data_IF_873796085626
#
_entry.id   IF_873796085626
#
_cell.length_a   1.000
_cell.length_b   1.000
_cell.length_c   1.000
_cell.angle_alpha   90.00
_cell.angle_beta   90.00
_cell.angle_gamma   90.00
#
_symmetry.space_group_name_H-M   'P 1'
#
loop_
_entity.id
_entity.type
_entity.pdbx_description
1 polymer ?
#
# COMPACT_ATOMS: atom_id res chain seq x y z
N UNK A 1 -14.84 6.40 -19.70
CA UNK A 1 -15.30 5.86 -18.47
C UNK A 1 -14.12 5.74 -17.42
N UNK A 2 -14.40 6.22 -15.71
CA UNK A 2 -13.24 6.04 -14.76
C UNK A 2 -14.25 4.80 -14.20
N UNK A 3 -13.66 3.31 -13.66
CA UNK A 3 -14.10 2.42 -13.27
C UNK A 3 -13.75 2.85 -11.58
N UNK A 4 -13.46 3.96 -11.00
CA UNK A 4 -12.42 3.97 -9.85
C UNK A 4 -13.78 4.35 -9.13
N UNK A 5 -14.37 3.92 -7.84
CA UNK A 5 -15.34 4.00 -6.97
C UNK A 5 -14.49 4.95 -5.44
N UNK A 6 -14.98 5.68 -4.91
CA UNK A 6 -14.87 5.98 -3.61
C UNK A 6 -14.53 4.93 -2.81
N UNK A 7 -15.52 4.36 -2.66
CA UNK A 7 -15.14 2.60 -1.66
C UNK A 7 -14.68 1.93 -2.05
N UNK A 8 -13.57 2.01 -3.14
CA UNK A 8 -12.24 1.10 -3.41
C UNK A 8 -11.24 1.04 -2.18
N UNK A 9 -11.02 -0.37 -1.84
CA UNK A 9 -9.79 -0.77 -0.91
C UNK A 9 -8.77 -0.15 -1.29
N UNK A 10 -7.78 0.49 -0.98
CA UNK A 10 -6.44 0.67 -0.91
C UNK A 10 -6.04 -0.44 -0.50
N UNK A 11 -4.97 -0.46 -1.77
CA UNK A 11 -3.87 -1.74 -1.59
C UNK A 11 -3.02 -0.97 -1.70
N UNK A 12 -1.73 -1.62 0.00
CA UNK A 12 -0.39 -1.01 0.17
C UNK A 12 0.70 -2.17 0.18
N UNK A 13 2.01 -2.10 0.03
CA UNK A 13 2.96 -2.64 -0.31
C UNK A 13 4.04 -2.12 0.64
N UNK A 14 4.15 -2.29 1.42
CA UNK A 14 5.91 -2.09 2.27
C UNK A 14 6.90 -2.61 1.66
N UNK A 15 7.57 -2.38 1.10
CA UNK A 15 9.29 -3.37 0.51
C UNK A 15 10.05 -2.71 1.12
N UNK A 16 11.21 -3.67 2.15
CA UNK A 16 12.29 -3.46 2.51
C UNK A 16 13.43 -4.39 2.03
N UNK A 17 14.12 -3.41 1.03
CA UNK A 17 14.72 -3.88 0.11
C UNK A 17 16.59 -4.70 1.10
N UNK A 18 16.57 -4.13 1.97
CA UNK A 18 17.64 -4.90 2.41
C UNK A 18 17.42 -6.11 3.18
N UNK A 19 16.41 -6.46 4.16
CA UNK A 19 15.86 -7.42 4.41
C UNK A 19 15.24 -8.53 3.11
N UNK A 20 15.09 -7.96 2.13
CA UNK A 20 14.45 -8.70 1.18
C UNK A 20 12.91 -9.22 1.69
N UNK A 21 12.07 -8.55 2.65
CA UNK A 21 10.30 -8.12 2.91
C UNK A 21 10.20 -7.62 2.95
N UNK A 22 8.57 -7.84 2.31
CA UNK A 22 7.41 -7.17 2.57
C UNK A 22 6.39 -7.44 3.46
N UNK A 23 5.70 -5.54 4.03
CA UNK A 23 4.51 -6.03 4.29
C UNK A 23 3.33 -5.32 3.28
N UNK A 24 2.15 -5.89 3.18
CA UNK A 24 1.12 -5.63 2.40
C UNK A 24 -0.21 -5.70 3.21
N UNK A 25 -1.03 -4.72 2.72
CA UNK A 25 -2.04 -4.30 3.16
C UNK A 25 -3.23 -4.79 1.43
N UNK A 26 -4.10 -5.83 1.80
CA UNK A 26 -5.34 -5.79 0.56
C UNK A 26 -6.41 -5.28 0.78
N UNK A 27 -6.74 -4.95 1.88
CA UNK A 27 -8.17 -4.29 2.03
C UNK A 27 -7.65 -3.32 3.28
N UNK A 28 -7.10 -2.31 2.49
CA UNK A 28 -6.98 -1.09 3.38
C UNK A 28 -8.31 0.05 3.69
N UNK A 29 -8.56 0.87 4.06
CA UNK A 29 -9.48 2.01 4.27
C UNK A 29 -9.61 2.43 2.46
N UNK A 30 -11.15 3.14 2.48
CA UNK A 30 -11.56 3.91 1.32
C UNK A 30 -11.26 4.59 0.43
N UNK A 31 -11.23 4.50 -0.93
CA UNK A 31 -10.19 5.48 -1.56
C UNK A 31 -10.61 7.25 -1.14
N UNK A 32 -11.91 7.36 -1.06
CA UNK A 32 -11.71 8.45 -0.50
C UNK A 32 -11.50 9.00 0.92
N UNK A 33 -11.11 7.84 1.84
CA UNK A 33 -10.27 8.39 3.11
C UNK A 33 -9.38 9.36 2.89
N UNK A 34 -8.46 8.87 1.63
CA UNK A 34 -7.23 9.70 1.39
C UNK A 34 -5.73 9.36 1.85
N UNK A 35 -5.92 8.50 3.12
CA UNK A 35 -4.89 8.32 3.58
C UNK A 35 -5.05 6.20 3.96
N UNK A 36 -3.93 6.09 4.37
CA UNK A 36 -3.86 5.13 5.17
C UNK A 36 -2.73 4.82 6.06
N UNK A 37 -2.80 4.02 7.01
CA UNK A 37 -1.52 3.40 8.10
C UNK A 37 -1.28 1.90 7.96
N UNK A 38 0.73 1.94 7.22
CA UNK A 38 0.97 0.62 7.64
C UNK A 38 1.71 0.09 8.77
N UNK A 39 1.40 -0.70 9.33
CA UNK A 39 2.57 -1.32 10.31
C UNK A 39 3.82 -1.95 10.07
N UNK A 40 4.94 -1.66 9.66
CA UNK A 40 6.08 -2.08 10.10
C UNK A 40 6.81 -2.86 11.06
N UNK A 41 7.64 -3.92 10.76
CA UNK A 41 8.25 -4.58 11.88
C UNK A 41 9.23 -3.77 12.37
N UNK A 42 9.10 -3.68 13.75
CA UNK A 42 10.23 -2.66 14.19
C UNK A 42 11.67 -3.17 14.07
N UNK A 43 11.98 -4.71 13.62
CA UNK A 43 13.24 -4.83 13.48
C UNK A 43 13.90 -4.16 11.64
N UNK A 44 13.02 -3.64 11.34
CA UNK A 44 13.49 -2.74 9.97
C UNK A 44 13.30 -1.20 10.45
N UNK A 45 13.68 -1.06 11.77
CA UNK A 45 14.01 0.53 12.17
C UNK A 45 15.24 0.65 11.52
N UNK A 46 15.71 1.92 10.78
CA UNK A 46 17.10 2.31 9.89
C UNK A 46 16.99 1.67 8.66
N UNK A 47 16.16 0.85 8.14
CA UNK A 47 16.23 0.65 6.73
C UNK A 47 15.52 1.01 5.84
N UNK A 48 16.01 1.03 4.57
CA UNK A 48 15.12 1.63 3.64
C UNK A 48 13.90 0.62 3.08
N UNK A 49 12.78 1.72 3.45
CA UNK A 49 11.67 1.24 2.73
C UNK A 49 10.86 1.35 1.69
N UNK A 50 10.52 1.15 0.68
CA UNK A 50 10.07 1.58 -0.65
C UNK A 50 8.19 0.77 -0.80
N UNK A 51 7.58 2.63 -0.87
CA UNK A 51 6.20 2.08 -0.55
C UNK A 51 5.41 1.95 -2.16
N UNK A 52 4.25 1.10 -2.78
CA UNK A 52 3.66 0.90 -3.69
C UNK A 52 2.08 1.13 -3.22
N UNK A 53 1.06 1.62 -4.03
CA UNK A 53 -0.13 1.34 -4.16
C UNK A 53 -0.85 0.85 -5.06
N UNK A 54 -2.21 0.64 -5.33
CA UNK A 54 -3.21 -0.14 -5.84
C UNK A 54 -4.57 0.51 -5.41
N UNK A 55 -5.54 0.12 -5.84
CA UNK A 55 -6.91 0.10 -5.14
C UNK A 55 -7.79 -1.11 -5.64
N UNK A 56 -8.47 -1.79 -4.85
CA UNK A 56 -9.24 -2.91 -5.22
C UNK A 56 -10.86 -2.64 -5.51
N UNK A 57 -12.02 -2.72 -6.34
CA UNK A 57 -12.98 -2.76 -6.03
C UNK A 57 -13.73 -3.02 -4.40
N UNK A 58 -14.64 -2.93 -3.98
CA UNK A 58 -15.41 -3.63 -3.03
C UNK A 58 -15.79 -5.34 -3.36
N UNK A 59 -16.14 -5.72 -4.38
CA UNK A 59 -16.11 -6.64 -4.63
C UNK A 59 -15.12 -7.91 -4.59
N UNK A 60 -13.82 -6.60 -4.91
CA UNK A 60 -12.35 -7.36 -4.91
C UNK A 60 -12.20 -8.44 -6.10
N UNK A 61 -12.68 -7.90 -7.05
CA UNK A 61 -12.96 -8.63 -8.71
C UNK A 61 -12.00 -7.86 -9.54
N UNK A 62 -11.76 -6.79 -9.45
CA UNK A 62 -11.00 -5.43 -9.96
C UNK A 62 -9.99 -5.06 -9.06
N UNK A 63 -8.31 -5.20 -9.96
CA UNK A 63 -7.63 -4.47 -9.09
C UNK A 63 -6.93 -3.32 -10.03
N UNK A 64 -6.45 -1.75 -9.58
CA UNK A 64 -5.99 -1.25 -10.54
C UNK A 64 -4.26 -1.50 -10.93
N UNK A 65 -3.77 -1.21 -11.53
CA UNK A 65 -2.16 -1.10 -11.84
C UNK A 65 -1.77 -0.57 -10.18
N UNK A 66 -0.54 -0.65 -9.68
CA UNK A 66 0.18 -0.10 -8.67
C UNK A 66 0.95 0.94 -8.81
N UNK A 67 1.32 1.94 -8.71
CA UNK A 67 1.70 2.89 -8.33
C UNK A 67 2.88 3.28 -7.30
N UNK A 68 4.27 3.24 -7.67
CA UNK A 68 5.62 3.48 -6.98
C UNK A 68 4.93 5.36 -6.06
N UNK A 69 4.97 4.98 -4.78
CA UNK A 69 4.70 6.44 -4.09
C UNK A 69 6.19 6.96 -3.67
N UNK A 70 7.47 6.38 -3.31
CA UNK A 70 8.57 6.74 -2.77
C UNK A 70 9.12 6.00 -2.24
N UNK A 71 10.36 6.02 -1.54
CA UNK A 71 11.17 5.30 -0.55
C UNK A 71 11.29 6.18 0.75
N UNK A 72 11.47 5.72 1.48
CA UNK A 72 11.91 6.42 3.15
C UNK A 72 12.93 5.50 4.18
N UNK A 73 13.34 6.07 4.54
CA UNK A 73 14.05 5.47 5.85
C UNK A 73 12.59 4.91 7.00
N UNK A 74 12.83 3.65 7.40
CA UNK A 74 11.84 3.02 8.50
C UNK A 74 12.07 3.47 9.44
N UNK A 75 11.02 3.92 10.70
CA UNK A 75 11.14 4.61 11.82
C UNK A 75 10.41 4.20 13.25
#
# INVERSE_FOLDING_TARGET
>A
DSNANATDKSMLVVFNSDKTESVYITEGPDRSTGSAIVNIPDSWSGDTVELFMAFINEDGTLVSNSNYLGSGTAS
#
